data_IF_834185789122
#
_entry.id   IF_834185789122
#
_cell.length_a   1.000
_cell.length_b   1.000
_cell.length_c   1.000
_cell.angle_alpha   90.00
_cell.angle_beta   90.00
_cell.angle_gamma   90.00
#
_symmetry.space_group_name_H-M   'P 1'
#
loop_
_entity.id
_entity.type
_entity.pdbx_description
1 polymer ?
#
# COMPACT_ATOMS: atom_id res chain seq x y z
N UNK A 1 -36.75 -41.14 37.61
CA UNK A 1 -36.60 -41.20 36.02
C UNK A 1 -36.16 -39.48 35.55
N UNK A 2 -36.91 -38.98 35.94
CA UNK A 2 -36.82 -37.47 35.14
C UNK A 2 -35.68 -36.78 35.56
N UNK A 3 -35.43 -37.45 36.69
CA UNK A 3 -33.54 -36.59 36.71
C UNK A 3 -32.83 -37.19 36.22
N UNK A 4 -32.61 -38.43 35.94
CA UNK A 4 -31.36 -38.72 34.87
C UNK A 4 -31.81 -38.27 33.49
N UNK A 5 -33.05 -38.44 32.78
CA UNK A 5 -33.06 -37.82 31.46
C UNK A 5 -32.67 -36.48 31.63
N UNK A 6 -32.89 -35.38 32.32
CA UNK A 6 -32.69 -34.29 32.01
C UNK A 6 -31.28 -33.79 32.14
N UNK A 7 -30.44 -34.87 33.27
CA UNK A 7 -28.42 -34.54 33.41
C UNK A 7 -28.21 -35.32 31.67
N UNK A 8 -28.83 -36.11 30.81
CA UNK A 8 -28.48 -36.70 29.73
C UNK A 8 -28.39 -35.74 28.81
N UNK A 9 -29.30 -34.94 28.63
CA UNK A 9 -30.23 -33.73 27.86
C UNK A 9 -29.11 -32.54 27.96
N UNK A 10 -29.04 -32.21 29.13
CA UNK A 10 -27.43 -31.74 29.47
C UNK A 10 -26.29 -31.78 29.41
N UNK A 11 -26.00 -32.82 28.95
CA UNK A 11 -24.66 -33.22 28.72
C UNK A 11 -24.45 -33.23 27.12
N UNK A 12 -25.70 -34.18 26.75
CA UNK A 12 -25.83 -34.00 25.30
C UNK A 12 -25.71 -32.70 24.52
N UNK A 13 -26.24 -31.62 25.56
CA UNK A 13 -26.11 -30.27 24.95
C UNK A 13 -24.96 -29.41 25.35
N UNK A 14 -24.23 -29.81 26.22
CA UNK A 14 -23.37 -29.45 26.50
C UNK A 14 -21.85 -29.92 25.37
N UNK A 15 -21.94 -31.26 24.71
CA UNK A 15 -21.06 -31.40 24.13
C UNK A 15 -21.49 -31.32 22.32
N UNK A 16 -22.79 -30.63 22.19
CA UNK A 16 -22.70 -29.62 21.10
C UNK A 16 -22.37 -28.08 20.92
N UNK A 17 -21.72 -28.22 22.29
CA UNK A 17 -21.55 -26.32 21.91
C UNK A 17 -19.91 -26.28 21.59
N UNK A 18 -19.12 -28.00 21.37
CA UNK A 18 -17.45 -27.81 21.18
C UNK A 18 -17.63 -27.09 19.35
N UNK A 19 -17.83 -26.04 19.00
CA UNK A 19 -18.11 -25.71 17.92
C UNK A 19 -16.56 -25.35 17.26
N UNK A 20 -15.84 -26.72 16.77
CA UNK A 20 -15.05 -27.15 15.91
C UNK A 20 -14.32 -26.21 14.54
N UNK A 21 -13.82 -24.96 14.46
CA UNK A 21 -13.63 -24.17 13.33
C UNK A 21 -12.61 -24.88 12.65
N UNK A 22 -13.46 -25.43 11.81
CA UNK A 22 -13.01 -26.45 10.58
C UNK A 22 -12.21 -25.90 9.73
N UNK A 23 -10.66 -25.96 9.44
CA UNK A 23 -9.83 -25.55 8.92
C UNK A 23 -8.29 -25.52 9.49
N UNK A 24 -7.34 -25.31 8.78
CA UNK A 24 -5.35 -25.06 9.46
C UNK A 24 -5.30 -23.68 9.73
N UNK A 25 -5.11 -23.11 11.08
CA UNK A 25 -4.59 -21.96 10.82
C UNK A 25 -3.35 -21.53 10.25
N UNK A 26 -3.01 -20.53 10.04
CA UNK A 26 -1.89 -19.68 9.28
C UNK A 26 -0.78 -20.28 9.92
N UNK A 27 0.39 -20.82 10.31
CA UNK A 27 1.51 -20.24 10.71
C UNK A 27 2.73 -19.94 9.60
N UNK A 28 3.32 -19.44 10.43
CA UNK A 28 4.18 -18.57 9.36
C UNK A 28 5.65 -19.64 8.90
N UNK A 29 5.87 -20.48 7.72
CA UNK A 29 6.72 -21.02 7.05
C UNK A 29 8.21 -20.62 7.87
N UNK A 30 9.14 -21.69 7.92
CA UNK A 30 9.76 -21.25 8.84
C UNK A 30 11.07 -21.34 7.61
N UNK A 31 11.64 -20.22 6.83
CA UNK A 31 12.40 -20.14 6.01
C UNK A 31 13.63 -20.56 6.35
N UNK A 32 14.30 -21.43 6.42
CA UNK A 32 15.60 -21.78 6.66
C UNK A 32 16.48 -21.06 5.72
N UNK A 33 16.44 -19.73 6.01
CA UNK A 33 17.71 -18.98 5.56
C UNK A 33 18.65 -19.00 6.37
N UNK A 34 19.93 -18.93 5.49
CA UNK A 34 21.10 -18.90 5.97
C UNK A 34 21.39 -17.46 6.86
N UNK A 35 21.38 -17.66 8.49
CA UNK A 35 21.72 -16.66 9.76
C UNK A 35 23.07 -16.17 9.26
N UNK A 36 24.11 -16.15 8.05
CA UNK A 36 24.85 -15.06 7.88
C UNK A 36 24.89 -15.24 6.19
N UNK A 37 24.79 -13.93 5.48
CA UNK A 37 24.81 -14.12 4.06
C UNK A 37 26.68 -13.78 3.52
N UNK A 38 27.23 -13.40 4.79
CA UNK A 38 28.45 -12.84 4.77
C UNK A 38 29.52 -12.89 5.82
N UNK A 39 30.29 -13.76 5.66
CA UNK A 39 31.56 -14.08 6.83
C UNK A 39 32.35 -13.22 6.91
N UNK A 40 32.56 -11.97 6.50
CA UNK A 40 33.77 -10.72 6.53
C UNK A 40 32.70 -9.96 7.42
N UNK A 41 32.20 -9.50 7.92
CA UNK A 41 31.22 -8.74 8.28
C UNK A 41 30.48 -8.73 9.38
N UNK A 42 31.45 -9.80 10.84
CA UNK A 42 30.84 -9.67 12.01
C UNK A 42 30.09 -8.30 12.99
N UNK A 43 30.95 -7.63 12.12
CA UNK A 43 30.58 -5.90 13.63
C UNK A 43 29.64 -5.33 13.13
N UNK A 44 28.69 -5.28 12.03
CA UNK A 44 27.40 -4.36 12.39
C UNK A 44 26.36 -5.25 12.17
N UNK A 45 25.81 -5.06 13.17
CA UNK A 45 24.48 -5.54 13.66
C UNK A 45 23.49 -4.42 13.26
N UNK A 46 23.66 -3.21 12.57
CA UNK A 46 22.60 -2.57 12.12
C UNK A 46 22.18 -2.78 10.33
N UNK A 47 21.15 -3.60 10.40
CA UNK A 47 20.57 -3.72 9.07
C UNK A 47 20.28 -2.16 8.08
N UNK A 48 20.30 -2.06 7.42
CA UNK A 48 19.67 -1.13 6.55
C UNK A 48 18.26 -0.59 6.38
N UNK A 49 17.34 -2.37 6.40
CA UNK A 49 16.61 -2.46 6.91
C UNK A 49 15.34 -1.79 8.00
N UNK A 50 16.61 -1.99 9.23
CA UNK A 50 15.73 -1.02 10.22
C UNK A 50 16.30 0.60 10.62
N UNK A 51 17.52 1.25 9.33
CA UNK A 51 17.35 2.54 9.45
C UNK A 51 16.55 3.46 8.78
N UNK A 52 15.95 4.11 8.75
CA UNK A 52 15.20 5.79 8.71
C UNK A 52 15.96 6.47 7.59
N UNK A 53 15.28 5.98 6.29
CA UNK A 53 15.37 7.10 5.19
C UNK A 53 16.28 8.40 5.68
N UNK A 54 16.20 9.06 6.42
CA UNK A 54 16.75 10.38 6.74
C UNK A 54 18.27 9.99 7.21
N UNK A 55 18.61 8.88 7.05
CA UNK A 55 19.47 8.26 8.47
C UNK A 55 20.29 8.01 6.93
N UNK A 56 19.49 7.67 6.05
CA UNK A 56 20.74 6.76 4.55
C UNK A 56 20.74 8.32 3.83
N UNK A 57 20.22 8.99 3.13
CA UNK A 57 20.04 10.25 2.74
C UNK A 57 20.16 11.53 3.55
N UNK A 58 21.73 11.77 3.72
CA UNK A 58 21.98 13.24 4.37
C UNK A 58 22.06 14.68 3.96
N UNK A 59 21.75 14.36 2.25
CA UNK A 59 21.38 15.74 1.90
C UNK A 59 20.27 16.32 2.62
N UNK A 60 20.29 17.24 3.12
CA UNK A 60 18.89 18.05 3.34
C UNK A 60 18.34 19.13 1.74
N UNK A 61 18.73 19.22 0.84
CA UNK A 61 18.26 19.38 -0.68
C UNK A 61 17.08 18.29 -0.69
N UNK A 62 17.72 16.73 -0.86
CA UNK A 62 16.94 15.79 -1.23
C UNK A 62 15.92 15.43 0.10
N UNK A 63 16.25 15.41 1.07
CA UNK A 63 15.74 15.19 2.32
C UNK A 63 13.75 15.92 2.28
N UNK A 64 14.21 16.99 2.09
CA UNK A 64 13.29 18.29 1.46
C UNK A 64 12.15 18.01 0.60
N UNK A 65 13.07 17.27 -0.31
CA UNK A 65 12.00 17.22 -2.03
C UNK A 65 11.36 15.52 -1.55
N UNK A 66 12.26 14.70 -0.81
CA UNK A 66 11.75 13.50 -0.38
C UNK A 66 10.35 13.98 0.56
N UNK A 67 10.42 14.79 1.54
CA UNK A 67 8.84 14.80 2.33
C UNK A 67 8.21 15.42 1.73
N UNK A 68 8.59 16.75 0.83
CA UNK A 68 7.12 17.15 -0.21
C UNK A 68 6.69 16.35 -0.70
N UNK A 69 7.13 15.49 -1.32
CA UNK A 69 6.54 14.10 -2.45
C UNK A 69 5.73 13.25 -1.42
N UNK A 70 6.08 13.19 -0.59
CA UNK A 70 5.51 11.95 0.61
C UNK A 70 4.45 12.99 1.21
N UNK A 71 4.10 13.85 0.81
CA UNK A 71 2.80 14.67 1.93
C UNK A 71 1.99 15.04 0.68
N UNK A 72 2.40 15.31 -0.47
CA UNK A 72 2.09 16.06 -1.93
C UNK A 72 1.06 14.11 -2.64
N UNK A 73 1.63 13.38 -3.03
CA UNK A 73 1.73 12.18 -3.53
C UNK A 73 0.49 11.81 -3.56
N UNK A 74 -0.47 11.50 -4.78
CA UNK A 74 -1.83 10.83 -4.81
C UNK A 74 -1.62 9.43 -4.20
N UNK A 75 -0.73 8.40 -4.72
CA UNK A 75 -0.96 7.17 -4.54
C UNK A 75 -0.89 7.03 -2.44
N UNK A 76 -0.07 7.83 -1.82
CA UNK A 76 0.02 7.79 -0.35
C UNK A 76 -1.18 8.20 0.22
N UNK A 77 -1.65 8.86 -0.42
CA UNK A 77 -3.14 8.87 -0.22
C UNK A 77 -4.25 8.26 -0.17
N UNK A 78 -4.35 7.77 -1.69
CA UNK A 78 -4.80 6.09 -1.78
C UNK A 78 -4.61 5.13 -0.97
N UNK A 79 -3.40 4.76 -0.57
CA UNK A 79 -3.20 4.07 0.50
C UNK A 79 -3.36 3.93 1.77
N UNK A 80 -3.70 5.32 2.08
CA UNK A 80 -3.37 5.81 3.29
C UNK A 80 -5.46 5.19 3.31
N UNK A 81 -6.27 5.97 2.22
CA UNK A 81 -7.74 5.48 2.23
C UNK A 81 -8.36 4.01 2.19
N UNK A 82 -7.33 3.26 1.47
CA UNK A 82 -6.72 1.75 1.81
C UNK A 82 -7.11 0.90 2.97
N UNK A 83 -5.99 1.67 3.81
CA UNK A 83 -5.71 1.08 4.84
C UNK A 83 -7.44 1.68 5.94
N UNK A 84 -7.87 2.77 5.77
CA UNK A 84 -9.13 2.82 6.13
C UNK A 84 -10.23 1.95 6.02
N UNK A 85 -10.21 2.09 4.58
CA UNK A 85 -11.52 0.67 3.81
C UNK A 85 -11.32 -0.06 4.60
N UNK A 86 -10.12 -0.92 4.42
CA UNK A 86 -9.67 -2.53 5.22
C UNK A 86 -9.96 -2.99 6.86
N UNK A 87 -9.51 -1.18 7.42
CA UNK A 87 -10.00 -1.13 9.31
C UNK A 87 -11.45 -1.45 9.27
N UNK A 88 -12.43 -0.74 7.84
CA UNK A 88 -13.96 -0.98 8.18
C UNK A 88 -14.20 -2.22 7.86
N UNK A 89 -13.99 -2.49 7.23
CA UNK A 89 -14.33 -4.04 6.62
C UNK A 89 -13.92 -5.00 7.57
N UNK A 90 -13.39 -5.05 8.20
CA UNK A 90 -12.51 -6.08 9.38
C UNK A 90 -13.72 -5.87 10.06
N UNK A 91 -14.23 -4.41 10.50
CA UNK A 91 -15.73 -4.27 11.96
C UNK A 91 -16.99 -4.95 11.34
N UNK A 92 -16.82 -4.61 10.07
CA UNK A 92 -17.71 -5.40 9.51
C UNK A 92 -17.95 -6.85 9.65
N UNK A 93 -17.36 -7.94 9.30
CA UNK A 93 -17.03 -8.93 9.44
C UNK A 93 -16.81 -9.72 11.18
N UNK A 94 -15.97 -8.40 12.03
CA UNK A 94 -16.48 -8.55 13.18
C UNK A 94 -17.90 -8.74 14.16
N UNK A 95 -18.95 -7.37 13.82
CA UNK A 95 -19.81 -7.43 13.64
C UNK A 95 -20.86 -8.64 13.25
N UNK A 96 -20.79 -9.19 12.24
CA UNK A 96 -21.54 -10.29 11.62
C UNK A 96 -21.25 -11.72 12.26
N UNK A 97 -20.70 -11.66 13.68
CA UNK A 97 -20.05 -12.79 14.89
C UNK A 97 -21.97 -11.93 15.46
N UNK A 98 -22.26 -11.64 16.02
CA UNK A 98 -23.40 -10.52 16.77
C UNK A 98 -24.37 -10.59 16.05
N UNK A 99 -25.48 -10.89 17.08
CA UNK A 99 -26.73 -10.58 16.57
C UNK A 99 -27.20 -9.46 15.59
N UNK A 100 -27.70 -9.15 14.60
CA UNK A 100 -28.08 -7.71 14.20
C UNK A 100 -29.84 -7.66 14.28
N UNK A 101 -29.74 -6.21 14.72
CA UNK A 101 -31.03 -5.73 14.99
C UNK A 101 -31.64 -4.93 13.69
N UNK A 102 -32.53 -5.15 12.98
CA UNK A 102 -33.06 -4.06 12.07
C UNK A 102 -34.25 -3.58 12.05
N UNK A 103 -34.65 -2.49 11.57
CA UNK A 103 -35.83 -1.68 11.91
C UNK A 103 -36.05 -1.50 11.01
N UNK A 104 -37.24 -1.07 10.40
CA UNK A 104 -38.20 -0.13 9.34
C UNK A 104 -39.59 0.39 9.43
N UNK A 105 -39.63 1.50 9.26
CA UNK A 105 -40.75 2.12 8.96
C UNK A 105 -41.08 2.17 7.81
N UNK A 106 -42.66 2.14 7.02
CA UNK A 106 -43.03 2.41 6.13
C UNK A 106 -44.16 3.36 5.92
N UNK A 107 -44.64 3.94 5.17
CA UNK A 107 -45.67 4.87 5.22
C UNK A 107 -46.29 4.49 3.47
N UNK A 108 -47.21 4.08 3.44
CA UNK A 108 -47.56 4.55 1.99
C UNK A 108 -49.01 3.83 1.79
N UNK A 109 -49.60 4.79 0.63
CA UNK A 109 -50.86 5.15 -0.06
C UNK A 109 -50.73 4.07 -1.21
N UNK A 110 -51.65 3.21 -0.95
CA UNK A 110 -52.24 2.57 -1.89
C UNK A 110 -53.77 2.86 -2.71
N UNK A 111 -53.79 3.06 -4.26
CA UNK A 111 -55.06 3.30 -4.70
C UNK A 111 -55.30 2.39 -5.95
N UNK A 112 -56.18 1.72 -5.68
CA UNK A 112 -56.93 0.11 -6.36
C UNK A 112 -58.03 0.99 -6.70
N UNK A 113 -58.11 0.51 -8.09
CA UNK A 113 -59.74 0.71 -9.10
C UNK A 113 -60.37 -0.52 -9.08
N UNK A 114 -61.02 -0.86 -8.82
CA UNK A 114 -61.83 -2.15 -8.44
C UNK A 114 -62.90 -2.91 -9.60
N UNK A 115 -62.86 -1.78 -10.49
CA UNK A 115 -63.91 -1.69 -11.33
C UNK A 115 -65.13 -0.65 -11.06
N UNK A 116 -65.64 0.05 -11.88
CA UNK A 116 -66.33 1.88 -11.65
C UNK A 116 -66.28 2.37 -10.88
N UNK A 117 -66.92 3.16 -10.26
CA UNK A 117 -66.77 4.28 -9.64
C UNK A 117 -65.76 3.99 -7.77
N UNK A 118 -65.38 2.97 -7.80
CA UNK A 118 -65.03 2.25 -6.54
C UNK A 118 -63.79 2.35 -6.73
N UNK A 119 -62.96 3.69 -6.63
CA UNK A 119 -61.54 4.22 -6.11
C UNK A 119 -61.23 3.77 -4.43
N UNK A 120 -60.89 2.82 -3.95
CA UNK A 120 -59.93 3.00 -2.80
C UNK A 120 -58.90 3.48 -2.30
N UNK A 121 -58.47 4.43 -1.44
CA UNK A 121 -57.15 5.31 -1.01
C UNK A 121 -57.12 4.47 0.22
N UNK A 122 -56.23 3.55 0.32
CA UNK A 122 -56.27 3.01 1.48
C UNK A 122 -54.69 3.00 2.28
N UNK A 123 -54.62 4.35 2.77
CA UNK A 123 -53.18 4.46 3.78
C UNK A 123 -52.79 3.14 4.56
N UNK A 124 -51.76 2.55 4.71
CA UNK A 124 -50.95 1.51 4.66
C UNK A 124 -49.35 2.20 6.11
N UNK A 125 -49.59 2.18 7.17
CA UNK A 125 -48.29 2.71 8.15
C UNK A 125 -48.12 1.38 9.08
N UNK A 126 -46.97 1.32 8.93
CA UNK A 126 -46.63 -0.16 9.94
C UNK A 126 -44.98 0.28 9.96
N UNK A 127 -44.38 -0.55 10.88
CA UNK A 127 -43.04 -0.49 11.99
C UNK A 127 -43.03 -2.25 12.22
N UNK A 128 -41.59 -2.58 11.78
CA UNK A 128 -40.92 -4.15 11.71
C UNK A 128 -39.72 -3.93 12.21
N UNK A 129 -39.75 -4.51 13.73
CA UNK A 129 -38.24 -4.72 14.06
C UNK A 129 -38.05 -6.33 14.14
N UNK A 130 -36.59 -6.92 13.47
CA UNK A 130 -36.03 -7.99 13.15
C UNK A 130 -34.89 -7.70 13.65
N UNK A 131 -34.71 -9.27 14.38
CA UNK A 131 -33.52 -9.68 15.09
C UNK A 131 -33.19 -11.05 13.97
N UNK A 132 -32.02 -10.59 13.32
CA UNK A 132 -31.22 -11.65 12.74
C UNK A 132 -30.06 -12.05 12.95
N UNK A 133 -29.42 -13.68 13.55
CA UNK A 133 -28.34 -14.19 14.00
C UNK A 133 -27.99 -15.55 13.17
N UNK A 134 -26.82 -15.44 13.02
CA UNK A 134 -26.56 -16.50 12.22
C UNK A 134 -25.41 -17.25 13.11
N UNK A 135 -25.36 -18.22 13.27
CA UNK A 135 -24.69 -19.14 14.30
C UNK A 135 -23.75 -19.97 13.79
N UNK A 136 -22.63 -19.67 14.08
CA UNK A 136 -21.22 -19.99 13.31
C UNK A 136 -20.67 -21.13 13.44
N UNK A 137 -21.82 -22.44 13.01
CA UNK A 137 -21.07 -23.51 13.58
C UNK A 137 -19.98 -24.29 13.34
N UNK A 138 -19.68 -24.34 11.76
CA UNK A 138 -18.52 -24.32 11.25
C UNK A 138 -17.25 -23.96 11.17
N UNK A 139 -17.14 -22.70 11.65
CA UNK A 139 -16.31 -21.24 11.78
C UNK A 139 -16.28 -20.29 10.43
N UNK A 140 -17.20 -20.49 9.86
CA UNK A 140 -17.16 -19.43 8.01
C UNK A 140 -17.09 -17.95 8.36
N UNK A 141 -17.79 -17.62 9.64
CA UNK A 141 -17.70 -15.97 10.09
C UNK A 141 -16.29 -15.83 10.75
N UNK A 142 -16.32 -16.48 11.79
CA UNK A 142 -14.77 -16.78 12.31
C UNK A 142 -13.40 -16.91 11.09
N UNK A 143 -13.47 -17.58 10.53
CA UNK A 143 -12.76 -17.30 9.27
C UNK A 143 -12.20 -16.06 8.38
N UNK A 144 -13.76 -15.71 8.24
CA UNK A 144 -13.99 -14.50 7.54
C UNK A 144 -13.08 -12.95 7.72
N UNK A 145 -13.61 -13.11 9.73
CA UNK A 145 -12.69 -12.00 10.65
C UNK A 145 -11.28 -12.28 10.30
N UNK A 146 -10.65 -13.47 10.28
CA UNK A 146 -9.09 -13.57 10.63
C UNK A 146 -8.61 -13.03 9.07
N UNK A 147 -9.62 -13.64 8.08
CA UNK A 147 -9.08 -13.16 6.57
C UNK A 147 -9.16 -11.73 6.88
N UNK A 148 -10.51 -10.88 7.02
CA UNK A 148 -10.19 -9.53 7.40
C UNK A 148 -9.25 -8.68 7.43
N UNK A 149 -9.13 -9.23 8.93
CA UNK A 149 -7.43 -8.70 10.33
C UNK A 149 -6.65 -9.15 8.94
N UNK A 150 -5.98 -10.22 8.35
CA UNK A 150 -4.82 -10.45 7.42
C UNK A 150 -4.52 -9.44 6.30
N UNK A 151 -6.03 -8.88 5.83
CA UNK A 151 -6.31 -7.80 4.69
C UNK A 151 -5.68 -6.41 5.37
N UNK A 152 -6.18 -6.02 6.35
CA UNK A 152 -5.76 -4.90 7.15
C UNK A 152 -4.36 -4.79 7.06
N UNK A 153 -3.71 -5.72 7.91
CA UNK A 153 -2.35 -5.90 8.16
C UNK A 153 -1.56 -5.58 7.04
N UNK A 154 -1.77 -6.61 5.56
CA UNK A 154 -1.13 -7.04 4.77
C UNK A 154 -1.59 -4.99 4.03
N UNK A 155 -2.45 -4.35 4.18
CA UNK A 155 -2.30 -2.81 4.00
C UNK A 155 -1.75 -2.38 4.28
N UNK A 156 -1.33 -2.12 5.46
CA UNK A 156 -0.43 -1.24 6.45
C UNK A 156 1.16 -1.58 5.56
N UNK A 157 1.48 -2.87 6.08
CA UNK A 157 2.62 -3.38 5.33
C UNK A 157 2.93 -2.38 3.66
N UNK A 158 1.79 -3.25 2.46
CA UNK A 158 1.63 -2.49 1.83
C UNK A 158 2.27 -1.07 1.36
N UNK A 159 1.08 -0.37 2.16
CA UNK A 159 1.59 1.12 2.13
C UNK A 159 2.82 1.72 2.72
N UNK A 160 3.85 0.99 3.46
CA UNK A 160 5.09 1.02 3.98
C UNK A 160 6.24 0.96 2.37
N UNK A 161 5.63 -0.54 2.10
CA UNK A 161 6.13 -0.71 0.87
C UNK A 161 6.60 0.52 -0.26
N UNK A 162 4.84 1.40 -0.52
CA UNK A 162 4.52 2.29 -0.97
C UNK A 162 5.57 3.71 -0.80
N UNK A 163 5.61 4.18 0.28
CA UNK A 163 6.34 4.82 0.85
C UNK A 163 7.85 4.85 0.84
N UNK A 164 8.49 3.33 0.28
CA UNK A 164 9.88 3.31 0.51
C UNK A 164 10.12 3.08 -0.99
N UNK A 165 9.05 2.49 -2.00
CA UNK A 165 9.82 3.19 -3.64
C UNK A 165 9.41 4.44 -4.14
N UNK A 166 8.63 5.14 -3.29
CA UNK A 166 8.17 6.56 -3.51
C UNK A 166 9.88 7.61 -3.02
N UNK A 167 9.99 7.32 -1.91
CA UNK A 167 11.97 7.82 -1.38
C UNK A 167 12.90 7.30 -2.59
N UNK A 168 12.80 6.10 -2.88
CA UNK A 168 14.01 5.46 -3.73
C UNK A 168 13.74 6.19 -5.14
N UNK A 169 12.28 5.93 -5.34
CA UNK A 169 11.97 7.13 -6.87
C UNK A 169 12.75 8.42 -6.78
N UNK A 170 12.56 9.30 -5.89
CA UNK A 170 13.01 10.66 -5.56
C UNK A 170 14.53 10.49 -5.32
N UNK A 171 15.31 9.80 -4.65
CA UNK A 171 16.63 9.89 -4.67
C UNK A 171 17.03 9.65 -5.81
N UNK A 172 16.53 8.39 -6.65
CA UNK A 172 17.07 7.68 -7.79
C UNK A 172 17.13 9.36 -9.14
N UNK A 173 16.24 10.27 -8.77
CA UNK A 173 16.00 11.08 -10.05
C UNK A 173 16.57 12.33 -9.40
N UNK A 174 16.68 12.71 -8.04
CA UNK A 174 17.68 13.73 -7.58
C UNK A 174 19.35 13.42 -7.94
N UNK A 175 19.97 12.00 -7.41
CA UNK A 175 21.12 11.77 -8.23
C UNK A 175 21.52 11.75 -9.46
N UNK A 176 20.33 11.12 -10.41
CA UNK A 176 20.56 10.98 -11.72
C UNK A 176 20.49 13.18 -12.29
N UNK A 177 19.89 14.21 -11.67
CA UNK A 177 20.05 15.09 -11.89
C UNK A 177 20.99 15.78 -11.81
N UNK A 178 21.68 15.18 -10.53
CA UNK A 178 23.29 15.89 -9.98
C UNK A 178 24.10 15.44 -10.82
N UNK A 179 24.29 13.88 -11.35
CA UNK A 179 25.37 13.65 -12.03
C UNK A 179 25.06 14.45 -13.99
N UNK A 180 23.86 14.98 -14.34
CA UNK A 180 23.58 15.34 -15.86
C UNK A 180 24.19 16.68 -15.27
N UNK A 181 23.85 16.91 -14.47
CA UNK A 181 24.50 18.87 -13.85
C UNK A 181 26.13 18.47 -13.98
N UNK A 182 26.70 17.90 -13.56
CA UNK A 182 27.67 17.59 -13.58
C UNK A 182 28.62 16.58 -14.78
N UNK A 183 27.93 16.22 -15.86
CA UNK A 183 28.02 15.98 -17.33
C UNK A 183 27.95 16.99 -18.16
N UNK A 184 26.87 18.03 -17.87
CA UNK A 184 26.81 19.38 -18.46
C UNK A 184 27.89 20.30 -18.44
N UNK A 185 28.59 20.36 -17.15
CA UNK A 185 29.80 21.52 -16.21
C UNK A 185 30.83 20.98 -17.20
N UNK A 186 31.54 19.36 -17.72
CA UNK A 186 32.48 18.75 -18.32
C UNK A 186 32.75 19.17 -19.25
N UNK A 187 31.19 18.78 -20.29
CA UNK A 187 30.94 19.42 -21.65
C UNK A 187 31.23 20.78 -22.19
N UNK A 188 30.46 21.81 -21.23
CA UNK A 188 30.93 23.15 -21.48
C UNK A 188 32.80 23.34 -21.14
N UNK A 189 33.39 23.04 -20.03
CA UNK A 189 34.72 22.86 -20.06
C UNK A 189 35.72 22.47 -21.26
N UNK A 190 35.22 21.45 -21.56
CA UNK A 190 35.71 20.66 -22.80
C UNK A 190 34.96 21.69 -24.03
N UNK A 191 34.17 21.94 -24.40
CA UNK A 191 33.98 22.86 -25.36
C UNK A 191 35.00 24.45 -25.55
N UNK A 192 35.32 25.10 -24.44
CA UNK A 192 35.74 25.96 -24.38
C UNK A 192 37.08 25.59 -24.28
N UNK A 193 37.92 24.55 -23.93
CA UNK A 193 39.11 24.55 -24.19
C UNK A 193 39.16 23.93 -25.68
N UNK A 194 38.40 23.11 -25.93
CA UNK A 194 38.67 22.66 -27.90
C UNK A 194 38.49 23.84 -28.56
N UNK A 195 37.78 24.76 -28.35
CA UNK A 195 37.38 26.48 -28.81
C UNK A 195 38.74 26.92 -28.77
N UNK A 196 39.29 27.12 -27.48
CA UNK A 196 40.63 28.12 -27.40
C UNK A 196 41.94 27.27 -28.67
N UNK A 197 41.77 25.72 -28.60
CA UNK A 197 42.73 24.83 -29.11
C UNK A 197 42.75 25.07 -30.73
N UNK A 198 41.31 25.00 -31.07
CA UNK A 198 41.41 25.89 -32.62
C UNK A 198 42.03 26.97 -33.17
N UNK A 199 41.37 28.24 -31.60
CA UNK A 199 42.08 29.33 -32.11
C UNK A 199 43.46 29.31 -32.01
N UNK A 200 43.90 28.43 -31.13
CA UNK A 200 46.08 28.59 -31.31
C UNK A 200 46.39 27.95 -32.11
N UNK A 201 45.33 26.87 -32.88
CA UNK A 201 46.00 26.11 -34.06
C UNK A 201 45.97 26.80 -35.45
N UNK A 202 45.08 28.07 -35.33
CA UNK A 202 45.14 28.84 -36.29
C UNK A 202 45.76 29.83 -36.20
N UNK A 203 46.16 30.34 -35.33
CA UNK A 203 47.03 31.53 -35.20
C UNK A 203 48.64 30.63 -35.28
N UNK A 204 48.99 29.76 -35.35
CA UNK A 204 50.03 29.00 -35.36
C UNK A 204 50.30 28.77 -36.95
N UNK A 205 49.39 28.53 -37.70
CA UNK A 205 48.84 28.32 -39.16
C UNK A 205 49.07 29.73 -39.79
N UNK A 206 48.51 30.77 -39.40
CA UNK A 206 48.78 31.98 -40.10
C UNK A 206 50.16 32.75 -39.80
N UNK A 207 50.80 32.28 -38.78
CA UNK A 207 52.47 32.41 -38.20
C UNK A 207 53.34 31.52 -38.89
N UNK A 208 52.61 30.89 -39.78
CA UNK A 208 53.72 29.64 -40.80
C UNK A 208 54.47 28.54 -39.76
N UNK A 209 53.86 28.46 -38.59
CA UNK A 209 54.71 27.32 -37.22
C UNK A 209 54.19 26.12 -37.64
N UNK A 210 52.50 25.59 -38.19
CA UNK A 210 52.23 24.52 -38.79
C UNK A 210 51.76 24.41 -40.26
N UNK A 211 51.38 23.62 -40.47
CA UNK A 211 50.48 23.02 -41.98
C UNK A 211 49.12 23.57 -41.70
N UNK A 212 48.48 23.44 -42.45
CA UNK A 212 47.13 23.85 -42.50
C UNK A 212 46.09 22.34 -42.63
N UNK A 213 46.64 21.20 -42.86
CA UNK A 213 46.19 20.25 -41.91
C UNK A 213 46.00 20.52 -40.65
N UNK A 214 47.00 20.66 -40.03
CA UNK A 214 46.95 20.81 -38.57
C UNK A 214 46.09 21.82 -37.67
N UNK A 215 45.56 23.01 -38.76
CA UNK A 215 44.54 23.96 -38.26
C UNK A 215 42.94 23.22 -38.59
N UNK A 216 42.72 22.55 -39.87
CA UNK A 216 41.88 22.09 -40.52
C UNK A 216 41.64 20.32 -39.33
N UNK A 217 42.24 19.90 -38.64
CA UNK A 217 42.04 18.36 -37.67
C UNK A 217 41.74 19.33 -36.55
N UNK A 218 42.02 20.37 -36.42
CA UNK A 218 41.49 20.98 -34.68
C UNK A 218 39.99 21.49 -35.01
N UNK A 219 39.66 21.77 -36.44
CA UNK A 219 38.00 22.51 -36.54
C UNK A 219 37.28 20.58 -36.30
N UNK A 220 37.62 19.98 -36.62
CA UNK A 220 36.65 18.53 -36.61
C UNK A 220 36.76 17.90 -35.73
N UNK A 221 37.44 17.94 -34.67
CA UNK A 221 37.48 17.37 -33.33
C UNK A 221 37.10 18.08 -32.50
#
# INVERSE_FOLDING_TARGET
>A
MMKHTLLYIAVSGMTLLTSCQLGKHYTRPDLHLPQQLDTLRQQDTLSIADMQWWEIYTDTTLQSLIEKTLDNNKDMKIAAARVKELAAMKRIDFANLFPQLNGSAYAQKEGSNYGGDNYKNDPEQGGKLTVTWELDLWGNLRWAKDKSIAQFLGSIEAQRALKMSIVSEVAQAYFELVALDNELNIVRQTLYARKEGVRLAKLRFEGGLTSETSSQQAQVE
#
